data_IF_744215341697
#
_entry.id   IF_744215341697
#
_cell.length_a   1.000
_cell.length_b   1.000
_cell.length_c   1.000
_cell.angle_alpha   90.00
_cell.angle_beta   90.00
_cell.angle_gamma   90.00
#
_symmetry.space_group_name_H-M   'P 1'
#
loop_
_entity.id
_entity.type
_entity.pdbx_description
1 polymer ?
#
# COMPACT_ATOMS: atom_id res chain seq x y z
N UNK A 1 28.77 21.60 15.95
CA UNK A 1 27.93 21.02 16.86
C UNK A 1 28.39 19.48 15.92
N UNK A 2 28.77 18.44 16.66
CA UNK A 2 28.47 16.91 15.78
C UNK A 2 27.09 16.73 16.17
N UNK A 3 26.72 15.71 15.07
CA UNK A 3 25.56 14.86 15.10
C UNK A 3 25.81 13.60 16.17
N UNK A 4 25.36 13.10 16.85
CA UNK A 4 25.51 11.94 17.74
C UNK A 4 25.31 11.06 16.58
N UNK A 5 26.68 9.84 16.11
CA UNK A 5 26.69 8.95 15.34
C UNK A 5 26.15 7.77 16.26
N UNK A 6 24.79 7.47 15.88
CA UNK A 6 23.98 6.22 16.38
C UNK A 6 24.47 5.10 14.92
N UNK A 7 25.53 4.45 15.88
CA UNK A 7 25.86 3.41 15.48
C UNK A 7 24.79 2.10 15.62
N UNK A 8 23.46 1.89 14.99
CA UNK A 8 22.93 0.96 14.79
C UNK A 8 23.01 -0.05 14.39
N UNK A 9 23.70 -0.76 15.42
CA UNK A 9 24.25 -2.36 15.59
C UNK A 9 23.21 -3.43 15.30
N UNK A 10 21.68 -2.77 14.40
CA UNK A 10 21.11 -3.96 14.05
C UNK A 10 20.87 -4.14 12.99
N UNK A 11 21.24 -5.84 12.70
CA UNK A 11 21.74 -6.59 11.79
C UNK A 11 20.75 -6.72 10.84
N UNK A 12 19.87 -6.47 10.74
CA UNK A 12 19.03 -6.30 9.67
C UNK A 12 18.10 -4.76 9.24
N UNK A 13 18.17 -4.01 7.96
CA UNK A 13 17.56 -2.92 7.66
C UNK A 13 15.83 -3.23 7.62
N UNK A 14 15.66 -2.06 8.16
CA UNK A 14 13.95 -2.34 7.77
C UNK A 14 13.38 -1.31 6.45
N UNK A 15 12.39 -1.97 5.74
CA UNK A 15 12.22 -1.81 4.11
C UNK A 15 10.42 -1.20 4.50
N UNK A 16 10.63 0.32 4.35
CA UNK A 16 9.48 1.00 4.11
C UNK A 16 9.37 1.08 2.12
N UNK A 17 7.85 0.38 1.89
CA UNK A 17 7.95 0.99 0.79
C UNK A 17 6.65 1.57 0.60
N UNK A 18 6.58 2.80 -0.30
CA UNK A 18 5.46 3.49 -0.53
C UNK A 18 4.78 3.03 -2.12
N UNK A 19 3.59 2.89 -2.27
CA UNK A 19 3.34 2.85 -3.36
C UNK A 19 2.24 3.35 -3.78
N UNK A 20 2.03 4.40 -4.97
CA UNK A 20 0.83 5.12 -5.60
C UNK A 20 0.39 4.66 -6.18
N UNK A 21 -1.32 4.54 -6.38
CA UNK A 21 -2.12 4.28 -7.85
C UNK A 21 -1.51 5.86 -8.28
N UNK A 22 -1.95 5.89 -9.92
CA UNK A 22 -1.63 6.89 -11.27
C UNK A 22 -0.66 7.92 -10.98
N UNK A 23 -0.39 9.02 -10.87
CA UNK A 23 0.47 9.93 -10.70
C UNK A 23 2.17 9.35 -11.72
N UNK A 24 2.24 10.16 -12.84
CA UNK A 24 2.53 9.52 -13.77
C UNK A 24 4.13 10.02 -13.89
N UNK A 25 5.22 9.32 -14.72
CA UNK A 25 6.34 9.58 -15.12
C UNK A 25 6.09 10.66 -15.60
N UNK A 26 6.15 11.79 -16.28
CA UNK A 26 6.31 12.78 -17.02
C UNK A 26 6.31 12.38 -18.18
N UNK A 27 5.34 13.02 -19.17
CA UNK A 27 5.80 13.34 -20.74
C UNK A 27 6.45 14.04 -21.19
N UNK A 28 7.19 13.59 -22.62
CA UNK A 28 7.70 14.63 -22.90
C UNK A 28 7.62 16.11 -23.64
N UNK A 29 5.69 16.23 -23.52
CA UNK A 29 5.28 17.25 -23.57
C UNK A 29 4.87 17.88 -22.54
N UNK A 30 5.25 18.05 -21.32
CA UNK A 30 5.03 18.47 -20.28
C UNK A 30 5.63 19.90 -20.40
N UNK A 31 4.94 20.71 -20.14
CA UNK A 31 4.83 22.60 -20.05
C UNK A 31 5.87 23.13 -19.23
N UNK A 32 6.57 23.79 -19.07
CA UNK A 32 7.37 24.57 -18.09
C UNK A 32 6.57 24.82 -16.50
N UNK A 33 5.86 25.39 -17.09
CA UNK A 33 4.53 25.75 -16.15
C UNK A 33 4.46 24.43 -15.22
N UNK A 34 3.63 23.73 -15.58
CA UNK A 34 3.25 22.72 -15.43
C UNK A 34 4.65 21.62 -14.86
N UNK A 35 5.66 21.72 -15.03
CA UNK A 35 7.13 21.21 -14.41
C UNK A 35 7.68 22.22 -13.37
N UNK A 36 7.38 22.97 -13.38
CA UNK A 36 7.52 23.86 -11.91
C UNK A 36 6.56 23.53 -11.11
N UNK A 37 5.79 23.61 -11.63
CA UNK A 37 4.20 23.29 -10.32
C UNK A 37 4.55 22.43 -9.38
N UNK A 38 5.02 20.79 -10.75
CA UNK A 38 4.83 20.06 -10.03
C UNK A 38 5.98 20.31 -9.08
N UNK A 39 7.47 20.66 -9.82
CA UNK A 39 8.29 20.72 -8.46
C UNK A 39 8.37 21.75 -7.32
N UNK A 40 7.45 22.70 -7.15
CA UNK A 40 7.46 22.93 -6.00
C UNK A 40 6.06 22.64 -5.23
N UNK A 41 5.21 22.26 -5.22
CA UNK A 41 3.82 21.57 -4.96
C UNK A 41 4.51 19.80 -4.57
N UNK A 42 4.93 19.15 -5.19
CA UNK A 42 4.92 17.94 -4.33
C UNK A 42 6.83 17.61 -4.19
N UNK A 43 7.00 18.81 -2.82
CA UNK A 43 7.81 18.77 -2.34
C UNK A 43 8.42 17.46 -1.91
N UNK A 44 8.14 16.59 -1.16
CA UNK A 44 8.18 15.13 -1.26
C UNK A 44 9.10 14.30 -2.11
N UNK A 45 8.46 14.54 -3.04
CA UNK A 45 9.38 13.82 -4.19
C UNK A 45 10.54 14.49 -4.63
N UNK A 46 10.70 15.44 -4.31
CA UNK A 46 12.02 16.32 -5.16
C UNK A 46 13.03 16.05 -3.92
N UNK A 47 12.30 16.17 -2.13
CA UNK A 47 13.08 15.43 -1.23
C UNK A 47 13.87 14.22 -1.69
N UNK A 48 12.84 13.06 -1.96
CA UNK A 48 13.72 11.69 -2.29
C UNK A 48 14.74 11.73 -3.10
N UNK A 49 14.07 12.59 -4.36
CA UNK A 49 15.07 12.86 -5.50
C UNK A 49 16.81 13.39 -4.93
N UNK A 50 16.62 14.14 -4.03
CA UNK A 50 17.37 14.73 -3.99
C UNK A 50 18.48 14.14 -2.70
N UNK A 51 17.76 13.30 -2.07
CA UNK A 51 18.65 12.66 -0.95
C UNK A 51 18.51 10.51 -1.23
N UNK A 52 18.46 10.17 -2.73
CA UNK A 52 18.29 8.96 -2.97
C UNK A 52 18.83 8.46 -4.62
N UNK A 53 18.03 7.57 -4.84
CA UNK A 53 18.18 7.72 -6.58
C UNK A 53 16.94 7.34 -7.52
N UNK A 54 17.04 7.86 -8.60
CA UNK A 54 15.59 8.21 -9.74
C UNK A 54 15.78 6.94 -10.84
N UNK A 55 14.93 6.28 -11.31
CA UNK A 55 15.33 5.12 -11.90
C UNK A 55 14.21 5.65 -13.03
N UNK A 56 15.30 6.78 -14.32
CA UNK A 56 14.39 6.71 -15.42
C UNK A 56 13.90 5.92 -16.54
N UNK A 57 13.85 4.59 -15.88
CA UNK A 57 13.74 3.51 -16.75
C UNK A 57 13.22 2.33 -16.33
N UNK A 58 12.54 2.52 -15.09
CA UNK A 58 11.69 1.63 -14.18
C UNK A 58 10.03 1.48 -15.12
N UNK A 59 9.70 0.02 -15.16
CA UNK A 59 8.88 -0.33 -16.20
C UNK A 59 7.92 -0.86 -15.26
N UNK A 60 6.51 -0.96 -15.17
CA UNK A 60 5.39 -2.01 -14.66
C UNK A 60 5.07 -3.15 -15.39
N UNK A 61 5.00 -4.09 -14.25
CA UNK A 61 4.58 -5.22 -14.85
C UNK A 61 3.04 -5.70 -15.56
N UNK A 62 2.11 -4.59 -15.44
CA UNK A 62 1.48 -4.45 -16.27
C UNK A 62 0.57 -3.33 -16.63
N UNK A 63 -0.01 -2.88 -17.23
CA UNK A 63 -0.64 -1.18 -17.31
C UNK A 63 -2.08 -1.27 -16.33
N UNK A 64 -2.45 -2.23 -16.04
CA UNK A 64 -3.58 -2.64 -15.26
C UNK A 64 -3.20 -2.77 -13.46
N UNK A 65 -4.15 -2.18 -12.82
CA UNK A 65 -3.38 -2.31 -11.32
C UNK A 65 -3.27 -3.49 -10.61
N UNK A 66 -4.35 -4.47 -10.40
CA UNK A 66 -4.50 -5.64 -10.20
C UNK A 66 -3.41 -6.50 -10.62
N UNK A 67 -2.46 -7.13 -11.92
CA UNK A 67 -1.50 -7.65 -12.64
C UNK A 67 -0.10 -6.59 -12.35
N UNK A 68 -0.35 -5.39 -12.59
CA UNK A 68 0.87 -4.73 -11.43
C UNK A 68 1.58 -4.70 -10.26
N UNK A 69 0.79 -5.20 -9.74
CA UNK A 69 0.32 -5.56 -8.27
C UNK A 69 0.74 -6.62 -7.68
N UNK A 70 0.58 -7.85 -8.51
CA UNK A 70 0.24 -9.12 -8.33
C UNK A 70 2.13 -9.32 -8.90
N UNK A 71 2.38 -8.75 -10.10
CA UNK A 71 3.56 -8.71 -10.23
C UNK A 71 5.12 -8.38 -9.77
N UNK A 72 4.52 -7.30 -8.83
CA UNK A 72 5.73 -6.08 -7.89
C UNK A 72 5.65 -7.13 -6.50
N UNK A 73 4.54 -7.97 -6.44
CA UNK A 73 4.80 -8.36 -4.88
C UNK A 73 5.38 -9.80 -5.28
N UNK A 74 4.90 -10.64 -6.08
CA UNK A 74 5.10 -12.12 -6.51
C UNK A 74 6.70 -11.95 -7.27
N UNK A 75 7.24 -11.12 -7.70
CA UNK A 75 8.49 -11.29 -8.94
C UNK A 75 8.13 -11.62 -10.48
N UNK A 76 6.92 -12.04 -10.51
CA UNK A 76 6.76 -13.15 -11.56
C UNK A 76 5.68 -12.39 -12.74
N UNK A 77 5.91 -12.70 -13.77
CA UNK A 77 4.86 -12.00 -14.98
C UNK A 77 2.98 -12.73 -14.94
N UNK A 78 2.20 -12.02 -15.06
CA UNK A 78 0.72 -12.76 -15.32
C UNK A 78 0.84 -13.99 -15.66
N UNK A 79 1.81 -14.30 -16.58
CA UNK A 79 1.25 -15.77 -17.20
C UNK A 79 1.42 -16.53 -16.09
N UNK A 80 2.56 -16.21 -15.18
CA UNK A 80 2.67 -17.30 -14.19
C UNK A 80 1.85 -17.29 -12.62
N UNK A 81 1.19 -15.83 -12.51
CA UNK A 81 0.65 -15.86 -10.93
C UNK A 81 -0.86 -15.86 -11.78
N UNK A 82 -1.29 -15.78 -12.87
CA UNK A 82 -2.80 -15.94 -13.11
C UNK A 82 -3.72 -14.53 -13.39
N UNK A 83 -3.25 -13.72 -12.09
CA UNK A 83 -3.74 -12.24 -12.82
C UNK A 83 -2.96 -11.68 -13.51
N UNK A 84 -4.75 -11.60 -14.08
CA UNK A 84 -4.28 -11.09 -15.58
C UNK A 84 -5.75 -9.50 -16.18
N UNK A 85 -6.92 -9.46 -15.42
CA UNK A 85 -7.22 -8.40 -15.29
C UNK A 85 -7.69 -7.86 -14.00
N UNK A 86 -8.57 -6.49 -14.45
CA UNK A 86 -8.54 -5.94 -13.05
C UNK A 86 -10.47 -5.43 -13.20
N UNK A 87 -10.88 -4.90 -11.51
CA UNK A 87 -12.36 -4.72 -11.37
C UNK A 87 -12.34 -3.19 -11.83
N UNK A 88 -13.72 -3.10 -12.50
CA UNK A 88 -14.10 -1.80 -12.87
C UNK A 88 -15.63 -1.82 -13.53
N UNK A 89 -15.57 -0.75 -14.67
CA UNK A 89 -17.20 -0.65 -14.42
C UNK A 89 -17.68 -1.35 -15.46
N UNK A 90 -17.01 -2.57 -16.18
CA UNK A 90 -17.34 -3.69 -16.79
C UNK A 90 -16.67 -5.09 -16.39
N UNK A 91 -16.74 -5.19 -15.27
CA UNK A 91 -15.72 -6.09 -14.41
C UNK A 91 -15.88 -6.21 -12.85
N UNK A 92 -16.64 -6.93 -12.34
CA UNK A 92 -16.81 -7.31 -10.72
C UNK A 92 -15.75 -8.45 -10.28
N UNK A 93 -15.89 -8.24 -8.89
CA UNK A 93 -14.86 -8.94 -7.92
C UNK A 93 -15.16 -10.20 -8.01
N UNK A 94 -16.31 -11.28 -8.21
CA UNK A 94 -17.12 -11.85 -8.53
C UNK A 94 -17.30 -12.42 -9.83
N UNK A 95 -16.69 -11.81 -11.00
CA UNK A 95 -17.13 -12.10 -12.17
C UNK A 95 -16.62 -13.80 -12.72
N UNK A 96 -16.75 -14.34 -13.28
CA UNK A 96 -17.05 -16.05 -13.39
C UNK A 96 -15.79 -15.89 -13.97
N UNK A 97 -15.07 -15.07 -14.72
CA UNK A 97 -13.94 -15.22 -15.48
C UNK A 97 -12.63 -14.26 -14.78
N UNK A 98 -12.65 -13.39 -13.72
CA UNK A 98 -11.60 -12.79 -12.60
C UNK A 98 -11.19 -13.65 -11.93
N UNK A 99 -9.81 -13.57 -12.10
CA UNK A 99 -9.34 -14.42 -11.54
C UNK A 99 -8.02 -13.74 -10.85
N UNK A 100 -7.99 -13.95 -9.73
CA UNK A 100 -6.83 -13.06 -8.29
C UNK A 100 -6.92 -13.94 -8.01
N UNK A 101 -5.22 -13.71 -7.18
CA UNK A 101 -4.01 -14.66 -6.62
C UNK A 101 -4.43 -15.55 -6.03
N UNK A 102 -4.43 -16.42 -6.16
CA UNK A 102 -4.50 -18.16 -5.56
C UNK A 102 -3.58 -17.68 -3.96
N UNK A 103 -4.17 -17.84 -3.26
CA UNK A 103 -2.91 -17.66 -1.95
C UNK A 103 -2.10 -18.69 -1.57
N UNK A 104 -2.40 -20.31 -2.74
CA UNK A 104 -1.62 -21.16 -2.50
C UNK A 104 -0.73 -21.78 -3.68
N UNK A 105 -0.75 -20.65 -4.64
CA UNK A 105 0.09 -20.63 -6.12
C UNK A 105 1.42 -20.06 -5.94
N UNK A 106 1.83 -18.84 -5.89
CA UNK A 106 2.74 -17.97 -5.60
C UNK A 106 3.03 -17.06 -4.35
N UNK A 107 4.05 -17.36 -3.44
CA UNK A 107 4.30 -17.05 -2.46
C UNK A 107 5.05 -15.05 -3.22
N UNK A 108 4.23 -14.07 -2.53
CA UNK A 108 4.58 -12.99 -2.10
C UNK A 108 5.78 -12.33 -1.53
N UNK A 109 6.14 -11.23 -1.87
CA UNK A 109 7.52 -10.72 -0.84
C UNK A 109 7.21 -10.62 0.62
N UNK A 110 5.62 -10.77 1.09
CA UNK A 110 5.39 -10.93 2.12
C UNK A 110 6.07 -11.97 2.99
N UNK A 111 5.47 -12.64 2.30
CA UNK A 111 5.82 -14.47 2.78
C UNK A 111 7.73 -14.79 3.07
N UNK A 112 8.12 -14.64 1.76
CA UNK A 112 9.65 -14.15 1.73
C UNK A 112 10.46 -13.58 3.08
N UNK A 113 9.88 -12.41 3.49
CA UNK A 113 10.07 -10.98 4.40
C UNK A 113 9.75 -12.22 5.61
N UNK A 114 8.45 -12.44 5.87
CA UNK A 114 8.45 -13.32 7.35
C UNK A 114 9.25 -14.14 7.23
N UNK A 115 9.65 -15.37 6.66
CA UNK A 115 10.51 -16.41 6.64
C UNK A 115 12.11 -15.74 6.65
N UNK A 116 12.49 -14.56 5.92
CA UNK A 116 13.64 -14.01 6.44
C UNK A 116 13.57 -13.13 8.17
N UNK A 117 12.89 -13.56 8.81
CA UNK A 117 12.56 -13.11 10.02
C UNK A 117 11.90 -11.58 10.11
N UNK A 118 11.05 -11.13 9.30
CA UNK A 118 10.98 -9.81 9.47
C UNK A 118 9.15 -9.86 9.81
N UNK A 119 8.89 -8.72 10.63
CA UNK A 119 7.51 -8.27 10.68
C UNK A 119 7.40 -7.30 9.41
N UNK A 120 6.48 -8.47 9.06
CA UNK A 120 5.43 -7.63 7.62
C UNK A 120 3.93 -7.12 7.54
N UNK A 121 3.80 -5.69 7.42
CA UNK A 121 2.64 -5.24 7.74
C UNK A 121 2.30 -4.65 5.94
N UNK A 122 0.71 -4.13 6.02
CA UNK A 122 0.44 -3.82 5.04
C UNK A 122 -0.42 -2.96 5.24
N UNK A 123 -0.67 -1.47 4.53
CA UNK A 123 -1.90 -0.34 4.31
C UNK A 123 -2.13 -0.05 3.38
N UNK A 124 -3.39 0.36 3.32
CA UNK A 124 -3.94 0.75 2.00
C UNK A 124 -4.49 -0.12 1.19
N UNK A 125 -4.24 0.25 -0.29
CA UNK A 125 -5.15 -0.75 -1.14
C UNK A 125 -4.00 -1.94 -1.52
N UNK A 126 -4.72 -3.01 -1.46
CA UNK A 126 -3.77 -4.33 -1.89
C UNK A 126 -4.63 -4.41 -3.17
N UNK A 127 -5.57 -4.86 -3.97
CA UNK A 127 -5.76 -5.15 -4.79
C UNK A 127 -5.22 -6.06 -6.01
N UNK A 128 -4.57 -7.52 -5.01
CA UNK A 128 -4.14 -8.85 -5.78
C UNK A 128 -5.31 -9.71 -5.96
N UNK A 129 -5.70 -10.17 -4.32
CA UNK A 129 -6.83 -11.06 -4.47
C UNK A 129 -8.18 -10.16 -3.67
N UNK A 130 -9.11 -10.59 -3.62
CA UNK A 130 -10.09 -10.31 -2.84
C UNK A 130 -10.00 -10.99 -1.58
N UNK A 131 -9.99 -9.73 -0.72
CA UNK A 131 -9.73 -10.39 0.87
C UNK A 131 -10.62 -9.57 2.12
N UNK A 132 -11.91 -8.93 1.42
CA UNK A 132 -12.90 -8.10 2.16
C UNK A 132 -13.33 -9.15 2.95
N UNK A 133 -14.14 -8.73 4.24
CA UNK A 133 -14.64 -9.08 4.93
C UNK A 133 -16.24 -8.85 4.69
N UNK A 134 -16.98 -10.41 4.02
CA UNK A 134 -18.19 -10.09 3.38
C UNK A 134 -19.40 -10.42 4.00
N UNK A 135 -20.15 -9.42 4.10
CA UNK A 135 -21.67 -9.81 5.02
C UNK A 135 -22.30 -10.50 3.97
N UNK A 136 -22.68 -12.03 5.11
CA UNK A 136 -23.41 -13.23 3.79
C UNK A 136 -24.50 -12.72 3.29
N UNK A 137 -24.40 -13.77 1.88
CA UNK A 137 -25.90 -13.31 0.79
C UNK A 137 -25.49 -12.09 -0.17
N UNK A 138 -25.03 -11.30 0.64
CA UNK A 138 -25.10 -9.62 -0.11
C UNK A 138 -23.98 -9.70 -1.31
N UNK A 139 -22.52 -10.25 -1.46
CA UNK A 139 -21.89 -9.84 -2.08
C UNK A 139 -21.09 -8.73 -1.62
N UNK A 140 -20.99 -7.85 -0.24
CA UNK A 140 -20.93 -6.46 -0.03
C UNK A 140 -19.94 -6.74 1.14
N UNK A 141 -19.26 -6.49 1.72
CA UNK A 141 -18.13 -6.03 2.45
C UNK A 141 -18.03 -5.30 3.60
N UNK A 142 -18.19 -5.88 4.71
CA UNK A 142 -18.22 -5.16 6.01
C UNK A 142 -17.13 -3.58 5.71
N UNK A 143 -17.49 -2.54 6.29
CA UNK A 143 -16.93 -1.71 6.44
C UNK A 143 -16.51 -1.25 7.28
N UNK A 144 -14.80 -0.78 7.63
CA UNK A 144 -14.10 -0.32 9.00
C UNK A 144 -14.68 1.01 9.40
N UNK A 145 -15.71 1.79 8.72
CA UNK A 145 -15.50 2.82 9.12
C UNK A 145 -17.55 3.32 8.62
N UNK A 146 -18.13 4.34 8.82
CA UNK A 146 -19.08 5.12 9.40
C UNK A 146 -19.12 5.55 7.55
N UNK A 147 -20.68 5.05 6.69
CA UNK A 147 -20.21 5.63 5.33
C UNK A 147 -20.32 7.07 5.23
N UNK A 148 -20.76 7.37 5.31
CA UNK A 148 -21.61 9.01 5.80
C UNK A 148 -20.71 10.11 5.80
N UNK A 149 -19.70 9.42 6.76
CA UNK A 149 -18.74 10.49 7.32
C UNK A 149 -17.60 9.73 7.29
N UNK A 150 -16.96 9.03 7.16
CA UNK A 150 -15.74 8.17 6.73
C UNK A 150 -14.88 7.99 8.04
N UNK A 151 -15.40 8.68 9.00
CA UNK A 151 -14.86 8.43 10.46
C UNK A 151 -14.50 6.59 10.09
N UNK A 152 -13.68 5.60 11.22
CA UNK A 152 -13.12 4.76 11.38
C UNK A 152 -14.18 4.09 12.56
N UNK A 153 -14.60 2.99 12.21
CA UNK A 153 -15.15 2.31 13.11
C UNK A 153 -13.95 1.14 14.22
N UNK A 154 -14.37 1.93 14.97
CA UNK A 154 -12.99 0.98 15.64
C UNK A 154 -13.48 -1.15 16.18
N UNK A 155 -14.78 -1.23 15.92
CA UNK A 155 -15.15 -2.37 16.31
C UNK A 155 -14.97 -3.29 15.32
N UNK A 156 -15.06 -2.56 14.39
CA UNK A 156 -15.15 -3.02 12.41
C UNK A 156 -13.40 -3.02 12.20
N UNK A 157 -12.40 -2.47 12.68
CA UNK A 157 -11.43 -2.32 12.90
C UNK A 157 -10.85 -3.47 13.22
N UNK A 158 -11.18 -3.75 14.40
CA UNK A 158 -10.56 -4.69 15.48
C UNK A 158 -11.07 -6.43 14.68
N UNK A 159 -12.03 -6.26 13.83
CA UNK A 159 -12.42 -7.26 13.60
C UNK A 159 -11.77 -7.59 12.17
N UNK A 160 -11.11 -6.63 10.94
CA UNK A 160 -10.32 -6.96 10.26
C UNK A 160 -8.59 -7.04 10.52
N UNK A 161 -8.61 -6.68 11.89
CA UNK A 161 -7.31 -7.28 12.47
C UNK A 161 -7.23 -8.15 12.93
N UNK A 162 -8.18 -8.62 13.14
CA UNK A 162 -8.77 -10.25 14.27
C UNK A 162 -8.56 -11.07 13.32
N UNK A 163 -9.35 -10.62 12.22
CA UNK A 163 -9.55 -11.93 10.66
C UNK A 163 -8.36 -11.74 9.73
N UNK A 164 -7.07 -11.37 10.16
CA UNK A 164 -5.90 -10.63 9.37
C UNK A 164 -6.05 -10.89 8.25
N UNK A 165 -6.41 -10.81 7.32
CA UNK A 165 -7.24 -11.57 5.92
C UNK A 165 -6.13 -11.61 5.05
N UNK A 166 -5.08 -11.03 5.00
CA UNK A 166 -3.59 -10.87 4.10
C UNK A 166 -2.70 -11.69 4.74
N UNK A 167 -3.01 -12.67 5.94
CA UNK A 167 -1.85 -13.31 6.25
C UNK A 167 -1.08 -14.63 5.91
N UNK A 168 -2.05 -15.37 4.81
CA UNK A 168 -1.51 -16.38 3.45
C UNK A 168 -0.66 -15.46 2.63
N UNK A 169 -0.50 -14.22 2.05
CA UNK A 169 0.10 -13.70 1.15
C UNK A 169 1.31 -12.93 1.96
N UNK A 170 1.62 -13.21 3.59
CA UNK A 170 2.69 -13.03 4.66
C UNK A 170 2.59 -11.58 5.09
N UNK A 171 1.52 -10.47 5.29
CA UNK A 171 0.92 -9.49 5.36
C UNK A 171 0.23 -9.60 6.86
N UNK A 172 0.16 -8.26 7.92
CA UNK A 172 -0.35 -8.58 9.07
C UNK A 172 -1.31 -6.75 9.00
N UNK A 173 -2.15 -6.85 9.67
CA UNK A 173 -2.86 -5.43 10.03
C UNK A 173 -3.51 -4.64 9.16
N UNK A 174 -3.65 -5.53 7.97
CA UNK A 174 -4.65 -4.59 7.45
C UNK A 174 -6.02 -4.61 7.59
N UNK A 175 -6.45 -3.62 7.01
CA UNK A 175 -7.81 -2.57 7.61
C UNK A 175 -8.60 -2.85 6.41
N UNK A 176 -9.31 -3.44 5.68
CA UNK A 176 -10.47 -3.38 4.68
C UNK A 176 -11.53 -2.52 4.94
N UNK A 177 -12.87 -2.12 4.08
CA UNK A 177 -12.57 -2.80 2.62
C UNK A 177 -11.52 -2.09 1.72
N UNK A 178 -11.40 -3.35 0.47
CA UNK A 178 -10.14 -2.84 -0.35
C UNK A 178 -11.02 -1.29 -0.88
N UNK A 179 -9.96 -0.12 -0.80
CA UNK A 179 -10.03 1.15 -1.16
C UNK A 179 -10.07 1.32 -2.70
N UNK A 180 -11.26 1.38 -2.69
CA UNK A 180 -11.65 1.54 -4.62
C UNK A 180 -12.87 2.95 -4.61
N UNK A 181 -12.64 3.39 -6.15
CA UNK A 181 -13.93 4.03 -7.04
C UNK A 181 -13.30 6.14 -6.35
N UNK A 182 -14.29 6.43 -6.54
CA UNK A 182 -14.23 8.05 -6.54
C UNK A 182 -14.79 8.78 -4.95
N UNK A 183 -14.92 7.95 -3.75
CA UNK A 183 -15.68 8.52 -2.83
C UNK A 183 -14.36 8.24 -1.94
N UNK A 184 -14.04 9.60 -1.41
CA UNK A 184 -12.58 9.96 -0.79
C UNK A 184 -12.61 9.03 0.89
N UNK A 185 -13.79 8.60 0.96
CA UNK A 185 -13.90 7.87 2.37
C UNK A 185 -13.60 6.38 1.81
N UNK A 186 -13.99 5.90 1.11
CA UNK A 186 -13.41 4.76 0.99
C UNK A 186 -12.15 4.65 -0.76
N UNK A 187 -11.51 5.57 -0.71
CA UNK A 187 -10.35 5.63 -1.33
C UNK A 187 -9.55 6.87 -1.13
N UNK A 188 -7.80 6.10 -1.69
CA UNK A 188 -6.67 7.08 -0.57
C UNK A 188 -6.58 8.22 -1.22
N UNK A 189 -7.64 9.12 -1.74
CA UNK A 189 -7.81 10.06 -2.26
C UNK A 189 -7.50 11.08 -0.89
N UNK A 190 -6.66 12.84 -1.98
CA UNK A 190 -7.51 14.00 -1.23
C UNK A 190 -8.38 14.28 -0.94
N UNK A 191 -9.39 14.47 -0.05
CA UNK A 191 -10.59 14.83 0.20
C UNK A 191 -10.84 16.36 -0.68
N UNK A 192 -12.11 16.78 -1.22
CA UNK A 192 -11.66 18.31 -1.89
C UNK A 192 -12.17 19.32 0.19
N UNK A 193 -11.74 20.27 -0.27
CA UNK A 193 -12.44 21.14 0.93
C UNK A 193 -13.59 21.23 1.48
N UNK A 194 -13.76 20.63 3.28
CA UNK A 194 -14.67 20.80 3.77
C UNK A 194 -15.15 18.99 3.75
N UNK A 195 -15.04 18.24 2.67
CA UNK A 195 -15.11 16.54 2.49
C UNK A 195 -14.03 16.21 4.18
N UNK A 196 -14.23 14.86 4.24
CA UNK A 196 -13.29 14.31 5.19
C UNK A 196 -13.55 13.52 4.26
N UNK A 197 -12.03 12.65 3.73
CA UNK A 197 -11.03 11.64 3.45
C UNK A 197 -10.60 10.76 4.51
N UNK A 198 -10.07 9.66 4.07
CA UNK A 198 -9.24 8.52 4.53
C UNK A 198 -7.86 9.57 4.70
N UNK A 199 -7.21 10.03 4.35
CA UNK A 199 -5.86 11.28 4.81
C UNK A 199 -5.49 11.18 6.22
N UNK A 200 -6.39 11.70 6.81
CA UNK A 200 -6.21 11.84 8.30
C UNK A 200 -5.81 10.62 9.21
N UNK A 201 -6.80 9.03 8.42
CA UNK A 201 -6.26 7.95 9.01
C UNK A 201 -5.42 7.58 8.80
N UNK A 202 -4.68 7.95 7.54
CA UNK A 202 -3.56 7.00 7.24
C UNK A 202 -2.44 8.08 7.48
N UNK A 203 -2.84 9.05 8.07
CA UNK A 203 -1.91 10.33 8.73
C UNK A 203 -0.99 9.53 10.17
N UNK A 204 -1.91 8.85 10.99
CA UNK A 204 -2.11 8.21 12.07
C UNK A 204 -1.31 7.08 12.04
N UNK A 205 -0.29 6.25 10.25
CA UNK A 205 0.18 5.62 10.45
C UNK A 205 1.84 5.83 10.81
N UNK A 206 1.90 7.21 10.80
CA UNK A 206 3.13 7.72 11.17
C UNK A 206 3.66 7.14 12.04
N UNK A 207 2.58 7.01 13.40
CA UNK A 207 2.84 6.86 15.09
C UNK A 207 2.88 4.99 15.51
N UNK A 208 2.60 4.18 13.99
CA UNK A 208 3.16 3.43 13.61
C UNK A 208 4.13 2.82 13.39
N UNK A 209 4.71 3.72 12.18
CA UNK A 209 6.07 3.56 11.82
C UNK A 209 7.15 4.26 13.01
N UNK A 210 7.20 5.14 13.94
CA UNK A 210 7.98 5.29 15.17
C UNK A 210 7.80 4.67 16.02
N UNK A 211 6.48 3.90 16.26
CA UNK A 211 6.56 2.95 17.56
C UNK A 211 6.99 1.35 17.10
N UNK A 212 7.35 1.27 15.79
CA UNK A 212 7.58 -0.19 15.27
C UNK A 212 9.36 0.29 15.54
N UNK A 213 9.89 1.32 15.13
CA UNK A 213 10.99 1.40 15.17
C UNK A 213 11.27 1.64 16.89
N UNK A 214 10.39 2.36 17.31
CA UNK A 214 11.00 2.07 18.94
C UNK A 214 10.94 0.95 19.92
N UNK A 215 10.18 -0.18 19.16
CA UNK A 215 10.28 -1.59 19.43
C UNK A 215 11.32 -2.01 19.26
N UNK A 216 11.63 -1.94 17.54
CA UNK A 216 13.08 -2.30 17.01
C UNK A 216 14.14 -2.11 17.94
N UNK A 217 14.28 -0.87 18.58
CA UNK A 217 15.62 -0.23 19.41
C UNK A 217 15.35 -0.94 20.65
N UNK A 218 14.34 -1.24 21.06
CA UNK A 218 13.90 -1.64 22.67
C UNK A 218 14.31 -2.92 22.82
N UNK A 219 14.35 -3.78 21.65
CA UNK A 219 14.32 -5.42 21.48
C UNK A 219 15.51 -5.23 21.39
N UNK A 220 16.30 -4.90 20.59
CA UNK A 220 17.33 -4.88 19.86
C UNK A 220 18.94 -4.73 21.04
N UNK A 221 18.32 -4.02 21.88
CA UNK A 221 19.43 -4.35 23.48
C UNK A 221 18.93 -5.78 24.27
N UNK A 222 17.85 -6.31 23.86
CA UNK A 222 17.57 -7.35 24.28
C UNK A 222 17.86 -8.84 23.36
N UNK A 223 18.86 -8.15 22.29
CA UNK A 223 19.05 -9.24 21.27
C UNK A 223 17.94 -10.01 20.14
N UNK A 224 16.54 -9.29 20.64
CA UNK A 224 15.53 -10.40 19.52
C UNK A 224 14.80 -9.90 18.59
N UNK A 225 15.55 -8.09 18.27
CA UNK A 225 14.57 -7.15 17.78
C UNK A 225 14.66 -7.93 16.47
N UNK A 226 13.52 -7.97 15.57
CA UNK A 226 12.86 -8.28 14.39
C UNK A 226 12.92 -6.79 13.52
N UNK A 227 13.67 -6.98 12.35
CA UNK A 227 13.38 -6.30 11.38
C UNK A 227 12.10 -6.10 10.68
N UNK A 228 11.89 -5.00 10.13
CA UNK A 228 10.12 -4.60 9.79
C UNK A 228 10.05 -4.33 8.33
N UNK A 229 9.11 -4.85 7.56
CA UNK A 229 9.07 -4.13 6.17
C UNK A 229 7.32 -3.87 6.52
N UNK A 230 7.16 -2.38 6.04
CA UNK A 230 5.95 -1.88 5.97
C UNK A 230 5.60 -1.10 4.78
N UNK A 231 4.91 -1.93 3.92
CA UNK A 231 4.08 -1.49 2.71
C UNK A 231 3.08 -0.76 2.99
N UNK A 232 2.66 1.15 2.47
CA UNK A 232 1.76 1.44 2.86
C UNK A 232 1.52 2.27 1.56
N UNK A 233 0.21 3.06 1.36
CA UNK A 233 -0.22 2.97 -0.29
C UNK A 233 -0.91 4.51 0.21
N UNK A 234 -0.98 5.22 -1.12
CA UNK A 234 -1.00 6.89 -1.13
C UNK A 234 -1.91 7.34 -2.33
N UNK A 235 -2.99 7.67 -2.78
CA UNK A 235 -3.88 8.50 -3.85
C UNK A 235 -4.44 7.48 -4.42
N UNK A 236 -5.75 7.60 -4.49
CA UNK A 236 -6.69 7.91 -5.91
C UNK A 236 -7.04 8.41 -6.33
N UNK A 237 -6.89 9.24 -7.41
CA UNK A 237 -7.50 10.31 -7.68
C UNK A 237 -6.52 10.73 -9.49
N UNK A 238 -7.38 10.68 -10.51
CA UNK A 238 -7.24 11.20 -12.01
C UNK A 238 -5.51 11.15 -12.79
N UNK A 239 -5.92 9.91 -13.17
CA UNK A 239 -5.13 9.55 -14.48
C UNK A 239 -3.47 8.99 -14.35
N UNK A 240 -3.12 7.83 -14.62
CA UNK A 240 -1.46 7.21 -14.50
C UNK A 240 -0.42 7.79 -14.03
N UNK A 241 0.30 7.32 -13.33
CA UNK A 241 1.33 5.61 -13.09
C UNK A 241 2.77 5.84 -12.85
N UNK A 242 2.41 5.05 -11.28
CA UNK A 242 2.91 5.10 -10.17
C UNK A 242 4.85 5.49 -10.29
N UNK A 243 5.23 5.76 -8.72
CA UNK A 243 6.97 5.95 -8.25
C UNK A 243 6.90 4.99 -7.41
N UNK A 244 7.38 4.92 -6.49
CA UNK A 244 7.78 3.95 -5.31
C UNK A 244 8.59 4.58 -4.21
#
# INVERSE_FOLDING_TARGET
MSLPSLSHKCKKPNFLVLLVDEERYPPVYEQEELRKWRRTTLITQELLKANGMEFHRHYIGSAACCPSRATLFTGQYPSLHGVSQTVGVAKEAFDSDMFWLNRNTVPTMGNYFREAGYQAYYRGKWHISYEDIIIPSTHKSVLSYHPITGIPDRQQEDLYLHANPLDSFGFSGWIGPEPHGKNPRNSASSAAIGLSGRDVVYSSEVDLIESLDREKCRDGLGGNSKPIILHTFFGINSFTYGII
#
